data_IF_867330654533
#
_entry.id   IF_867330654533
#
_cell.length_a   1.000
_cell.length_b   1.000
_cell.length_c   1.000
_cell.angle_alpha   90.00
_cell.angle_beta   90.00
_cell.angle_gamma   90.00
#
_symmetry.space_group_name_H-M   'P 1'
#
loop_
_entity.id
_entity.type
_entity.pdbx_description
1 polymer ?
#
# COMPACT_ATOMS: atom_id res chain seq x y z
N UNK A 1 -44.74 18.95 -35.27
CA UNK A 1 -44.63 18.08 -35.93
C UNK A 1 -42.94 17.46 -35.88
N UNK A 2 -42.42 16.30 -35.48
CA UNK A 2 -41.08 15.59 -35.69
C UNK A 2 -41.05 14.78 -34.38
N UNK A 3 -41.03 13.72 -34.55
CA UNK A 3 -40.89 12.40 -33.63
C UNK A 3 -39.18 11.83 -33.89
N UNK A 4 -38.85 11.65 -32.95
CA UNK A 4 -37.51 10.87 -32.74
C UNK A 4 -37.27 10.02 -31.90
N UNK A 5 -37.55 8.60 -31.84
CA UNK A 5 -37.27 8.12 -30.73
C UNK A 5 -36.13 6.99 -30.88
N UNK A 6 -35.51 6.42 -30.14
CA UNK A 6 -34.64 5.73 -30.10
C UNK A 6 -33.98 5.01 -28.51
N UNK A 7 -34.67 3.98 -28.46
CA UNK A 7 -34.21 2.42 -28.10
C UNK A 7 -32.66 2.30 -27.17
N UNK A 8 -33.55 1.28 -26.88
CA UNK A 8 -32.67 0.69 -25.17
C UNK A 8 -31.58 -0.32 -26.20
N UNK A 9 -30.53 0.00 -24.82
CA UNK A 9 -29.94 -1.56 -24.68
C UNK A 9 -30.34 -2.39 -23.89
N UNK A 10 -30.45 -3.88 -24.17
CA UNK A 10 -30.36 -5.01 -23.11
C UNK A 10 -29.23 -5.39 -22.37
N UNK A 11 -29.12 -6.01 -21.48
CA UNK A 11 -28.09 -6.85 -21.09
C UNK A 11 -27.54 -6.51 -19.35
N UNK A 12 -27.44 -7.31 -18.65
CA UNK A 12 -27.15 -8.53 -18.00
C UNK A 12 -27.49 -8.91 -17.05
N UNK A 13 -27.28 -10.70 -16.73
CA UNK A 13 -28.30 -11.05 -15.29
C UNK A 13 -26.85 -11.78 -14.98
N UNK A 14 -27.01 -11.33 -13.97
CA UNK A 14 -25.43 -11.61 -12.99
C UNK A 14 -26.15 -13.02 -11.91
N UNK A 15 -25.97 -14.12 -11.82
CA UNK A 15 -26.51 -15.06 -11.29
C UNK A 15 -25.99 -15.22 -9.64
N UNK A 16 -25.98 -15.68 -8.76
CA UNK A 16 -25.99 -15.80 -7.21
C UNK A 16 -24.80 -17.41 -7.69
N UNK A 17 -23.51 -17.30 -7.10
CA UNK A 17 -22.66 -18.34 -6.59
C UNK A 17 -22.83 -18.55 -5.41
N UNK A 18 -23.09 -19.98 -5.50
CA UNK A 18 -23.37 -20.61 -4.50
C UNK A 18 -22.04 -21.40 -4.10
N UNK A 19 -21.37 -21.02 -2.73
CA UNK A 19 -20.39 -21.59 -1.86
C UNK A 19 -21.18 -22.83 -1.06
N UNK A 20 -20.67 -23.92 -1.75
CA UNK A 20 -20.91 -25.31 -0.86
C UNK A 20 -19.53 -25.58 -0.14
N UNK A 21 -19.32 -25.14 1.55
CA UNK A 21 -18.44 -25.85 2.22
C UNK A 21 -18.57 -27.40 3.34
N UNK A 22 -18.33 -28.21 3.01
CA UNK A 22 -18.42 -29.45 3.16
C UNK A 22 -17.43 -29.59 4.63
N UNK A 23 -18.39 -30.00 6.11
CA UNK A 23 -17.66 -31.34 6.44
C UNK A 23 -16.29 -30.86 7.38
N UNK A 24 -16.80 -30.62 8.62
CA UNK A 24 -15.24 -31.21 9.06
C UNK A 24 -15.80 -32.27 10.32
N UNK A 25 -15.28 -33.38 10.07
CA UNK A 25 -15.79 -34.47 11.14
C UNK A 25 -15.18 -34.47 12.53
N UNK A 26 -15.86 -34.42 13.22
CA UNK A 26 -15.39 -34.77 14.60
C UNK A 26 -14.98 -35.92 15.12
N UNK A 27 -13.90 -36.33 15.14
CA UNK A 27 -13.44 -37.92 15.55
C UNK A 27 -13.81 -38.25 17.29
N UNK A 28 -14.42 -38.41 18.07
CA UNK A 28 -14.12 -38.44 19.32
C UNK A 28 -13.62 -40.34 19.72
N UNK A 29 -12.50 -40.40 20.69
CA UNK A 29 -12.11 -41.16 21.28
C UNK A 29 -13.14 -42.15 22.20
N UNK A 30 -12.98 -43.51 21.86
CA UNK A 30 -13.20 -44.37 22.97
C UNK A 30 -11.79 -45.67 23.05
N UNK A 31 -11.05 -45.98 24.34
CA UNK A 31 -10.37 -46.90 24.25
C UNK A 31 -11.50 -47.91 25.33
N UNK A 32 -10.98 -48.69 25.28
CA UNK A 32 -10.97 -50.36 26.13
C UNK A 32 -11.14 -51.34 25.54
N UNK A 33 -10.34 -52.49 26.05
CA UNK A 33 -10.07 -53.32 27.19
C UNK A 33 -9.02 -54.74 26.77
N UNK A 34 -7.65 -54.87 27.96
CA UNK A 34 -6.97 -55.89 27.76
C UNK A 34 -7.63 -57.02 27.63
N UNK A 35 -6.82 -58.24 26.85
CA UNK A 35 -7.06 -59.60 27.47
C UNK A 35 -5.81 -60.14 27.93
N UNK A 36 -5.98 -60.80 28.95
CA UNK A 36 -4.61 -61.95 29.28
C UNK A 36 -4.96 -63.11 29.00
N UNK A 37 -3.91 -63.84 29.59
CA UNK A 37 -3.61 -65.38 29.51
C UNK A 37 -2.67 -66.05 28.24
N UNK A 38 -1.95 -66.43 28.49
CA UNK A 38 -1.20 -67.42 27.46
C UNK A 38 0.16 -67.73 27.03
N UNK A 39 0.87 -68.62 28.88
CA UNK A 39 2.33 -68.79 28.74
C UNK A 39 3.08 -70.08 27.95
N UNK A 40 4.01 -69.77 27.14
CA UNK A 40 5.03 -70.92 26.70
C UNK A 40 6.01 -70.79 26.20
N UNK A 41 6.84 -71.08 26.82
CA UNK A 41 8.58 -70.99 26.69
C UNK A 41 8.88 -71.59 25.51
N UNK A 42 9.61 -70.92 24.60
CA UNK A 42 10.51 -71.33 23.30
C UNK A 42 11.48 -70.43 23.56
N UNK A 43 12.65 -70.91 23.74
CA UNK A 43 13.89 -70.85 22.98
C UNK A 43 14.47 -69.15 22.35
N UNK A 44 15.18 -68.51 22.95
CA UNK A 44 15.92 -67.45 22.56
C UNK A 44 16.75 -67.30 21.74
N UNK A 45 16.55 -66.98 20.24
CA UNK A 45 16.83 -66.83 19.38
C UNK A 45 18.03 -65.04 19.79
N UNK A 46 18.79 -64.29 19.74
CA UNK A 46 19.28 -63.03 19.59
C UNK A 46 18.50 -62.40 18.56
N UNK A 47 16.86 -61.59 19.18
CA UNK A 47 16.25 -61.25 18.32
C UNK A 47 16.64 -59.73 17.99
N UNK A 48 16.98 -59.00 16.73
CA UNK A 48 17.58 -58.24 16.66
C UNK A 48 16.75 -56.91 17.25
N UNK A 49 17.36 -56.24 18.06
CA UNK A 49 16.46 -55.05 18.79
C UNK A 49 16.27 -53.92 17.78
N UNK A 50 14.83 -54.30 17.32
CA UNK A 50 14.47 -52.99 16.22
C UNK A 50 14.59 -51.72 17.17
N UNK A 51 15.11 -51.07 16.19
CA UNK A 51 15.62 -49.28 16.65
C UNK A 51 14.01 -48.94 16.86
N UNK A 52 13.88 -48.15 18.06
CA UNK A 52 12.45 -47.94 18.52
C UNK A 52 13.02 -46.39 18.65
N UNK A 53 12.35 -46.01 16.90
CA UNK A 53 12.35 -44.49 17.19
C UNK A 53 11.14 -43.66 17.69
N UNK A 54 11.63 -43.14 18.65
CA UNK A 54 10.36 -41.93 19.29
C UNK A 54 10.74 -40.61 18.57
N UNK A 55 9.73 -40.04 17.94
CA UNK A 55 9.78 -39.25 17.06
C UNK A 55 8.51 -38.00 18.29
N UNK A 56 8.87 -36.99 18.02
CA UNK A 56 8.05 -35.87 19.13
C UNK A 56 8.16 -34.36 18.25
N UNK A 57 7.05 -33.79 18.19
CA UNK A 57 7.16 -32.61 17.08
C UNK A 57 6.88 -31.87 17.78
N UNK A 58 7.74 -30.69 17.73
CA UNK A 58 7.46 -29.30 18.51
C UNK A 58 6.74 -28.10 17.53
N UNK A 59 6.04 -27.61 18.13
CA UNK A 59 5.32 -26.48 17.69
C UNK A 59 5.80 -25.14 18.20
N UNK A 60 5.56 -24.32 17.24
CA UNK A 60 6.34 -22.80 17.61
C UNK A 60 4.90 -21.75 17.24
N UNK A 61 4.39 -20.82 17.75
CA UNK A 61 3.66 -20.35 17.17
C UNK A 61 3.89 -18.91 16.91
N UNK A 62 4.25 -17.94 16.05
CA UNK A 62 4.99 -16.97 15.72
C UNK A 62 3.88 -15.84 15.40
N UNK A 63 3.80 -14.69 16.36
CA UNK A 63 2.39 -13.88 16.08
C UNK A 63 2.98 -12.70 15.18
N UNK A 64 1.52 -12.40 14.08
CA UNK A 64 1.94 -11.71 12.82
C UNK A 64 2.51 -10.20 13.79
N UNK A 65 3.29 -9.23 13.53
CA UNK A 65 3.15 -7.98 13.75
C UNK A 65 2.82 -6.83 12.55
N UNK A 66 3.33 -5.80 12.98
CA UNK A 66 2.06 -4.90 12.97
C UNK A 66 2.84 -3.89 11.26
N UNK A 67 2.13 -3.69 10.37
CA UNK A 67 2.13 -2.85 9.35
C UNK A 67 2.82 -1.29 9.73
N UNK A 68 3.75 -0.86 9.68
CA UNK A 68 4.10 0.33 10.15
C UNK A 68 4.94 1.02 8.98
N UNK A 69 4.28 2.37 9.41
CA UNK A 69 5.17 3.47 8.45
C UNK A 69 5.88 4.10 9.18
N UNK A 70 7.33 3.95 8.95
CA UNK A 70 8.27 4.72 9.25
C UNK A 70 8.56 5.89 8.45
N UNK A 71 7.62 6.85 8.99
CA UNK A 71 8.05 8.40 8.46
C UNK A 71 9.58 8.84 9.01
N UNK A 72 10.57 8.36 9.09
CA UNK A 72 11.55 9.26 8.45
C UNK A 72 11.14 10.47 7.68
N UNK A 73 11.70 11.87 8.95
CA UNK A 73 10.71 13.32 8.59
C UNK A 73 11.09 13.36 6.75
N UNK A 74 10.24 12.54 5.97
CA UNK A 74 10.58 13.48 4.63
C UNK A 74 10.77 14.57 4.58
N UNK A 75 11.94 14.86 3.81
CA UNK A 75 11.95 16.14 3.21
C UNK A 75 11.37 17.24 2.45
N UNK A 76 11.29 18.40 3.01
CA UNK A 76 9.93 19.32 2.52
C UNK A 76 10.14 19.22 0.77
N UNK A 77 9.80 19.67 -0.04
CA UNK A 77 9.63 19.68 -1.61
C UNK A 77 9.80 21.09 -1.80
N UNK A 78 11.16 21.47 -2.01
CA UNK A 78 11.34 22.70 -3.00
C UNK A 78 11.51 22.70 -3.70
N UNK A 79 10.27 23.19 -5.09
CA UNK A 79 10.28 23.52 -6.43
C UNK A 79 11.34 24.77 -6.87
N UNK A 80 12.01 24.58 -8.37
CA UNK A 80 12.09 26.01 -8.75
C UNK A 80 11.13 26.87 -9.35
N UNK A 81 11.73 28.27 -8.99
CA UNK A 81 11.32 29.07 -9.07
C UNK A 81 10.62 29.46 -10.19
N UNK A 82 8.87 29.73 -10.22
CA UNK A 82 7.94 29.50 -11.17
C UNK A 82 8.13 30.85 -11.29
N UNK A 83 7.73 31.27 -13.17
CA UNK A 83 7.64 32.97 -13.37
C UNK A 83 6.05 33.22 -13.29
N UNK A 84 5.63 34.73 -13.05
CA UNK A 84 4.18 34.52 -13.97
C UNK A 84 4.41 34.98 -15.39
N UNK A 85 3.50 34.25 -15.57
CA UNK A 85 3.26 33.48 -17.23
C UNK A 85 1.70 33.59 -17.80
N UNK A 86 1.39 33.98 -18.40
CA UNK A 86 -0.16 33.78 -19.11
C UNK A 86 -0.32 32.49 -19.85
N UNK A 87 0.68 31.53 -19.14
CA UNK A 87 0.63 29.73 -19.74
C UNK A 87 1.30 28.78 -18.64
N UNK A 88 0.90 27.61 -18.71
CA UNK A 88 1.29 26.83 -18.06
C UNK A 88 2.73 26.56 -18.04
N UNK A 89 3.14 26.13 -16.55
CA UNK A 89 4.87 26.49 -16.68
C UNK A 89 4.51 24.49 -15.89
N UNK A 90 5.40 23.53 -17.33
CA UNK A 90 5.68 22.47 -16.90
C UNK A 90 7.20 22.03 -16.26
N UNK A 91 7.06 20.65 -15.64
CA UNK A 91 8.40 20.37 -15.47
C UNK A 91 9.52 20.96 -14.53
N UNK A 92 8.58 22.35 -13.38
CA UNK A 92 9.38 22.79 -12.87
C UNK A 92 10.07 21.58 -11.80
N UNK A 93 11.41 21.08 -11.35
CA UNK A 93 12.17 20.13 -10.55
C UNK A 93 11.99 20.68 -9.60
N UNK A 94 12.54 19.72 -8.19
CA UNK A 94 12.91 20.08 -7.37
C UNK A 94 14.19 21.04 -7.08
N UNK A 95 14.54 21.44 -6.40
CA UNK A 95 15.92 22.18 -5.99
C UNK A 95 16.97 21.63 -5.18
N UNK A 96 18.04 21.30 -5.49
CA UNK A 96 18.74 20.44 -5.30
C UNK A 96 18.70 20.22 -3.53
N UNK A 97 18.28 18.99 -2.71
CA UNK A 97 18.55 18.93 -1.58
C UNK A 97 19.45 18.19 -1.19
N UNK A 98 19.87 18.01 -0.01
CA UNK A 98 21.12 16.95 0.28
C UNK A 98 20.44 15.83 0.44
N UNK A 99 19.16 15.56 0.74
CA UNK A 99 18.27 14.49 0.80
C UNK A 99 17.42 14.13 -0.04
N UNK A 100 17.49 12.90 -1.02
CA UNK A 100 16.18 12.53 -1.40
C UNK A 100 15.29 12.07 -1.27
N UNK A 101 13.79 12.73 -1.14
CA UNK A 101 12.89 11.96 -1.09
C UNK A 101 12.20 10.53 -1.12
N UNK A 102 13.00 9.75 0.08
CA UNK A 102 12.54 8.42 -0.23
C UNK A 102 11.75 7.91 1.24
N UNK A 103 10.82 6.95 0.95
CA UNK A 103 10.03 6.72 1.78
C UNK A 103 10.21 5.49 1.44
N UNK A 104 9.87 5.26 3.22
CA UNK A 104 10.60 3.84 3.68
C UNK A 104 9.24 3.09 4.82
N UNK A 105 8.88 1.40 4.35
CA UNK A 105 7.32 0.85 4.58
C UNK A 105 8.40 -0.44 5.05
N UNK A 106 7.95 -0.70 6.04
CA UNK A 106 8.14 -1.96 7.48
C UNK A 106 6.79 -2.45 7.70
N UNK A 107 7.17 -3.87 6.66
CA UNK A 107 6.28 -4.40 7.13
C UNK A 107 6.90 -6.21 7.40
N UNK A 108 7.68 -6.11 8.33
CA UNK A 108 8.65 -7.33 8.74
C UNK A 108 7.91 -8.35 9.47
N UNK A 109 6.50 -8.27 9.49
CA UNK A 109 6.49 -9.28 10.49
C UNK A 109 4.76 -9.53 9.93
N UNK A 110 4.34 -8.78 8.53
CA UNK A 110 2.25 -9.05 8.37
C UNK A 110 2.44 -9.98 8.03
N UNK A 111 0.75 -10.18 8.04
CA UNK A 111 0.37 -11.66 7.94
C UNK A 111 0.18 -11.65 6.22
N UNK A 112 0.81 -11.00 5.56
CA UNK A 112 0.87 -11.25 3.95
C UNK A 112 -0.57 -10.29 3.48
N UNK A 113 -1.24 -9.53 4.18
CA UNK A 113 -2.31 -8.95 3.56
C UNK A 113 -2.21 -7.87 2.78
N UNK A 114 -2.93 -7.44 1.76
CA UNK A 114 -2.80 -6.17 0.71
C UNK A 114 -2.59 -5.00 1.32
N UNK A 115 -1.96 -4.26 1.03
CA UNK A 115 -1.65 -2.75 1.12
C UNK A 115 -1.26 -1.77 0.30
N UNK A 116 -1.85 -0.78 0.19
CA UNK A 116 -1.91 0.73 -0.15
C UNK A 116 -1.04 1.84 0.22
N UNK A 117 -0.25 2.60 -0.46
CA UNK A 117 0.44 3.46 -0.58
C UNK A 117 -0.44 4.88 -1.10
N UNK A 118 -0.88 5.65 -0.40
CA UNK A 118 -1.37 6.89 -1.48
C UNK A 118 -1.27 7.96 -1.07
N UNK A 119 -1.33 9.16 -2.02
CA UNK A 119 -0.77 10.32 -1.54
C UNK A 119 -2.14 11.08 -2.32
N UNK A 120 -2.06 12.40 -1.37
CA UNK A 120 -2.64 13.47 -1.94
C UNK A 120 -1.98 14.84 -1.94
N UNK A 121 -2.70 15.63 -2.25
CA UNK A 121 -1.78 17.18 -2.46
C UNK A 121 -3.58 18.16 -2.58
N UNK A 122 -2.59 18.68 -1.08
CA UNK A 122 -3.69 19.88 -1.07
C UNK A 122 -3.37 21.33 -2.45
N UNK A 123 -4.43 22.08 -2.74
CA UNK A 123 -4.07 23.44 -3.11
C UNK A 123 -3.16 24.09 -2.54
N UNK A 124 -2.75 24.76 -3.28
CA UNK A 124 -1.38 25.88 -3.12
C UNK A 124 -1.83 27.17 -2.67
N UNK A 125 -1.75 27.29 -1.60
CA UNK A 125 -2.00 28.81 -0.78
C UNK A 125 -0.93 29.49 -0.77
N UNK A 126 -1.25 31.08 -1.55
CA UNK A 126 -0.24 31.93 -0.90
C UNK A 126 0.21 31.88 0.64
N UNK A 127 1.52 32.31 1.10
CA UNK A 127 2.37 31.93 2.41
C UNK A 127 2.08 33.46 3.09
N UNK A 128 1.86 34.36 2.32
CA UNK A 128 1.22 35.04 3.54
C UNK A 128 -0.07 35.58 4.27
N UNK A 129 -1.07 34.56 3.12
CA UNK A 129 -2.39 34.31 3.64
C UNK A 129 -2.71 33.38 4.73
N UNK A 130 -1.65 32.33 4.53
CA UNK A 130 -1.30 31.05 5.57
C UNK A 130 -1.62 31.80 6.97
N UNK A 131 -0.46 32.79 7.17
CA UNK A 131 -0.30 33.80 8.27
C UNK A 131 -1.55 34.27 8.60
N UNK A 132 -2.17 35.07 7.33
CA UNK A 132 -3.18 36.22 7.46
C UNK A 132 -4.44 35.51 7.77
N UNK A 133 -4.79 34.54 7.75
CA UNK A 133 -5.81 33.49 7.87
C UNK A 133 -6.79 33.67 9.24
N UNK A 134 -5.57 33.95 9.92
CA UNK A 134 -5.73 34.16 11.70
C UNK A 134 -6.86 35.11 12.16
N UNK A 135 -6.40 36.54 10.90
CA UNK A 135 -7.51 37.70 11.54
C UNK A 135 -7.98 38.60 10.32
N UNK A 136 -8.65 37.49 9.65
CA UNK A 136 -9.93 37.48 9.45
C UNK A 136 -10.31 38.77 8.06
N UNK A 137 -9.46 38.47 7.48
CA UNK A 137 -9.53 39.13 5.77
C UNK A 137 -9.38 38.44 4.67
N UNK A 138 -10.28 38.09 3.58
CA UNK A 138 -10.36 37.52 2.15
C UNK A 138 -9.79 37.80 1.37
N UNK A 139 -8.50 37.72 1.18
CA UNK A 139 -7.27 37.59 0.17
C UNK A 139 -6.75 36.22 -0.31
N UNK A 140 -7.62 35.60 0.00
CA UNK A 140 -7.16 33.83 -0.45
C UNK A 140 -6.65 33.83 -2.02
N UNK A 141 -5.61 33.75 -2.14
CA UNK A 141 -4.81 33.40 -3.66
C UNK A 141 -4.64 31.91 -3.55
N UNK A 142 -5.42 31.38 -4.07
CA UNK A 142 -5.03 29.91 -4.39
C UNK A 142 -4.73 29.42 -5.88
N UNK A 143 -3.82 28.37 -5.93
CA UNK A 143 -2.96 28.02 -7.38
C UNK A 143 -4.03 26.93 -7.56
N UNK A 144 -5.30 26.56 -8.42
CA UNK A 144 -6.31 25.83 -9.03
C UNK A 144 -5.56 24.98 -9.96
N UNK A 145 -5.35 23.62 -9.93
CA UNK A 145 -5.45 22.33 -11.04
C UNK A 145 -3.58 22.65 -10.97
N UNK A 146 -2.87 22.58 -10.16
CA UNK A 146 -1.16 22.22 -10.18
C UNK A 146 -1.18 20.94 -10.13
N UNK A 147 -0.22 20.49 -10.41
CA UNK A 147 0.09 18.50 -11.03
C UNK A 147 1.24 18.31 -10.22
N UNK A 148 1.57 17.38 -9.23
CA UNK A 148 2.49 16.69 -8.96
C UNK A 148 2.73 15.16 -9.76
N UNK A 149 3.73 15.40 -10.24
CA UNK A 149 4.25 13.38 -11.62
C UNK A 149 5.22 13.21 -10.60
N UNK A 150 4.68 12.12 -10.02
CA UNK A 150 5.71 11.11 -9.76
C UNK A 150 6.14 10.16 -10.70
N UNK A 151 7.72 9.89 -11.13
CA UNK A 151 8.07 8.95 -12.01
C UNK A 151 7.65 7.42 -11.46
N UNK A 152 7.50 6.81 -13.00
CA UNK A 152 7.42 5.15 -12.68
C UNK A 152 8.62 5.21 -12.54
N UNK A 153 9.50 4.74 -11.18
CA UNK A 153 10.44 4.15 -10.62
C UNK A 153 10.65 3.02 -10.29
N UNK A 154 11.66 1.87 -10.30
CA UNK A 154 11.78 0.39 -9.74
C UNK A 154 11.83 0.81 -8.36
N UNK A 155 11.36 0.02 -7.75
CA UNK A 155 11.06 -0.46 -6.09
C UNK A 155 12.48 -1.66 -5.37
N UNK A 156 12.85 -0.51 -4.81
CA UNK A 156 13.88 -1.66 -4.20
C UNK A 156 13.76 -2.38 -3.17
N UNK A 157 13.85 -3.56 -2.38
CA UNK A 157 13.27 -4.72 -1.47
C UNK A 157 14.48 -4.90 -0.68
N UNK A 158 14.67 -4.51 0.14
CA UNK A 158 16.13 -4.86 1.07
C UNK A 158 15.99 -6.38 1.42
N UNK A 159 14.96 -7.06 1.69
CA UNK A 159 14.60 -8.61 1.49
C UNK A 159 13.10 -8.67 1.27
N UNK A 160 12.35 -9.41 0.48
CA UNK A 160 11.26 -9.39 0.14
C UNK A 160 11.01 -10.48 -1.29
N UNK A 161 10.37 -11.68 -1.12
CA UNK A 161 9.34 -12.50 -1.98
C UNK A 161 9.14 -12.21 -3.37
N UNK A 162 8.75 -10.92 -3.21
CA UNK A 162 7.53 -10.60 -4.07
C UNK A 162 7.77 -9.18 -4.06
N UNK A 163 8.34 -7.86 -4.70
CA UNK A 163 7.94 -6.66 -4.91
C UNK A 163 6.36 -6.14 -5.11
N UNK A 164 6.25 -5.24 -4.08
CA UNK A 164 5.09 -4.51 -4.83
C UNK A 164 4.76 -3.40 -6.15
N UNK A 165 4.03 -3.94 -6.27
CA UNK A 165 3.45 -2.58 -7.78
C UNK A 165 3.37 -1.42 -7.51
N UNK A 166 4.29 -0.29 -8.38
CA UNK A 166 4.09 0.79 -8.59
C UNK A 166 3.33 1.33 -9.93
N UNK A 167 2.33 1.60 -8.86
CA UNK A 167 1.24 2.18 -9.90
C UNK A 167 1.57 3.85 -10.88
N UNK A 168 2.07 4.09 -10.56
CA UNK A 168 1.61 5.71 -11.33
C UNK A 168 2.47 6.30 -11.98
N UNK A 169 2.07 6.42 -13.16
CA UNK A 169 2.51 7.87 -14.25
C UNK A 169 1.45 8.97 -14.35
N UNK A 170 0.35 8.21 -13.99
CA UNK A 170 -0.69 9.62 -13.50
C UNK A 170 -0.13 10.84 -12.88
N UNK A 171 -0.35 12.63 -12.92
CA UNK A 171 -0.35 12.90 -12.04
C UNK A 171 -1.23 13.46 -11.00
N UNK A 172 -0.49 13.65 -10.37
CA UNK A 172 -1.28 13.86 -8.89
C UNK A 172 -2.02 15.30 -8.57
N UNK A 173 -3.42 15.51 -9.06
CA UNK A 173 -4.14 16.58 -9.03
C UNK A 173 -4.22 17.95 -7.42
N UNK A 174 -3.84 18.66 -7.06
CA UNK A 174 -3.88 19.55 -6.05
C UNK A 174 -5.22 19.99 -6.09
N UNK A 175 -5.83 19.59 -4.69
CA UNK A 175 -7.17 19.75 -4.33
C UNK A 175 -8.02 18.01 -4.50
N UNK A 176 -7.73 17.41 -5.39
CA UNK A 176 -7.97 16.29 -5.69
C UNK A 176 -8.03 14.86 -4.54
N UNK A 177 -8.90 13.99 -4.99
CA UNK A 177 -8.98 12.66 -3.91
C UNK A 177 -7.45 11.70 -4.18
N UNK A 178 -6.95 11.16 -3.32
CA UNK A 178 -5.83 10.30 -3.36
C UNK A 178 -5.55 9.73 -4.08
N UNK A 179 -4.14 9.46 -4.65
CA UNK A 179 -3.87 8.24 -5.72
C UNK A 179 -3.00 7.68 -5.26
N UNK A 180 -3.16 6.27 -5.70
CA UNK A 180 -2.71 4.86 -5.35
C UNK A 180 -0.74 5.09 -5.84
N UNK A 181 0.00 4.77 -4.84
CA UNK A 181 1.61 5.71 -5.59
C UNK A 181 1.56 4.05 -5.80
N UNK A 182 1.12 3.26 -4.86
CA UNK A 182 2.16 1.68 -4.79
C UNK A 182 0.56 0.80 -4.27
N UNK A 183 0.50 -0.22 -4.98
CA UNK A 183 -0.17 -0.94 -4.95
C UNK A 183 0.56 -2.48 -4.57
N UNK A 184 0.13 -3.31 -3.09
CA UNK A 184 0.68 -4.64 -2.78
C UNK A 184 -0.18 -5.52 -3.04
N UNK A 185 -0.30 -6.65 -3.74
CA UNK A 185 -1.26 -7.55 -3.49
C UNK A 185 -0.92 -8.35 -2.31
N UNK A 186 -1.51 -9.00 -1.88
CA UNK A 186 -1.49 -10.47 -1.12
C UNK A 186 0.22 -10.77 -0.96
N UNK A 187 1.07 -10.77 -0.25
CA UNK A 187 2.19 -11.69 0.71
C UNK A 187 3.06 -10.45 -0.75
N UNK A 188 3.42 -9.20 -1.26
CA UNK A 188 3.85 -8.32 -1.66
C UNK A 188 4.30 -7.54 -1.03
N UNK A 189 5.63 -6.93 -0.73
CA UNK A 189 5.54 -6.08 -0.36
C UNK A 189 5.70 -6.29 1.48
N UNK A 190 6.34 -7.87 1.52
CA UNK A 190 6.81 -8.32 2.70
C UNK A 190 8.20 -7.77 3.44
N UNK A 191 8.34 -6.86 4.53
CA UNK A 191 9.56 -6.72 4.78
C UNK A 191 10.09 -5.54 5.24
N UNK A 192 10.95 -5.00 3.86
CA UNK A 192 11.37 -3.30 4.60
C UNK A 192 11.70 -3.00 2.52
N UNK A 193 10.73 -1.75 2.78
CA UNK A 193 10.46 -1.40 1.48
C UNK A 193 11.14 0.12 0.96
N UNK A 194 12.55 0.43 0.58
CA UNK A 194 12.59 2.14 -0.05
C UNK A 194 11.84 2.57 -1.57
N UNK A 195 11.23 3.61 -1.29
CA UNK A 195 10.24 4.18 -2.80
C UNK A 195 11.53 5.66 -2.82
N UNK A 196 12.21 5.82 -3.61
CA UNK A 196 12.76 6.68 -4.22
C UNK A 196 11.86 7.34 -5.24
N UNK A 197 11.47 8.81 -4.22
CA UNK A 197 10.12 9.81 -5.04
C UNK A 197 11.12 10.38 -6.21
N UNK A 198 11.97 10.41 -6.56
CA UNK A 198 12.76 11.49 -7.22
C UNK A 198 12.88 11.01 -9.04
N UNK A 199 13.00 11.42 -10.20
CA UNK A 199 12.70 13.37 -9.96
C UNK A 199 11.10 13.55 -9.51
N UNK A 200 10.55 14.18 -8.75
CA UNK A 200 9.18 14.66 -8.79
C UNK A 200 9.23 16.01 -9.81
N UNK A 201 8.23 16.30 -10.34
CA UNK A 201 8.22 17.64 -10.90
C UNK A 201 6.86 18.27 -10.89
N UNK A 202 6.72 19.18 -10.71
CA UNK A 202 5.31 20.20 -10.49
C UNK A 202 5.23 20.81 -12.07
N UNK A 203 3.79 20.76 -11.95
CA UNK A 203 2.99 21.63 -13.37
C UNK A 203 2.50 22.52 -12.82
N UNK A 204 2.62 23.71 -12.63
CA UNK A 204 1.67 24.99 -12.28
C UNK A 204 0.85 25.78 -13.71
N UNK A 205 -0.36 25.95 -13.59
CA UNK A 205 -1.07 26.70 -14.36
C UNK A 205 -0.84 27.90 -14.11
N UNK A 206 -1.29 28.73 -15.71
CA UNK A 206 -1.29 29.90 -15.28
C UNK A 206 -1.27 30.97 -14.07
N UNK A 207 -0.07 31.41 -13.69
CA UNK A 207 -0.08 32.30 -12.42
C UNK A 207 0.37 33.62 -12.84
N UNK A 208 -0.79 34.36 -12.21
CA UNK A 208 -1.25 35.85 -12.28
C UNK A 208 -0.73 36.71 -11.66
N UNK A 209 0.22 36.23 -10.41
CA UNK A 209 0.42 36.99 -9.08
C UNK A 209 1.75 36.30 -8.86
N UNK A 210 2.70 37.33 -8.59
CA UNK A 210 3.81 36.67 -7.95
C UNK A 210 3.97 36.90 -6.53
N UNK A 211 4.39 35.87 -5.98
CA UNK A 211 4.28 35.00 -4.52
C UNK A 211 4.95 33.90 -3.97
N UNK A 212 4.55 33.59 -3.06
CA UNK A 212 5.59 32.32 -2.20
C UNK A 212 3.64 31.16 -2.01
N UNK A 213 3.76 30.21 -2.64
CA UNK A 213 2.80 29.37 -2.47
C UNK A 213 3.01 28.08 -1.90
N UNK A 214 2.18 27.32 -0.61
CA UNK A 214 2.10 26.60 -0.29
C UNK A 214 1.21 25.10 -0.19
N UNK A 215 1.70 24.16 -0.48
CA UNK A 215 0.87 23.02 -0.51
C UNK A 215 1.43 22.15 0.76
N UNK A 216 0.46 21.06 0.75
CA UNK A 216 0.93 19.74 1.91
C UNK A 216 0.51 18.44 1.16
N UNK A 217 1.84 17.63 0.82
CA UNK A 217 1.76 16.47 0.45
C UNK A 217 1.31 15.77 1.63
N UNK A 218 0.82 14.40 1.70
CA UNK A 218 0.32 13.71 2.59
C UNK A 218 0.18 11.99 1.91
N UNK A 219 0.66 11.36 2.53
CA UNK A 219 1.21 9.81 2.28
C UNK A 219 0.18 9.32 3.41
N UNK A 220 -0.80 8.30 2.95
CA UNK A 220 -1.52 7.46 3.72
C UNK A 220 -1.13 5.71 3.25
N UNK A 221 -0.81 4.98 4.33
CA UNK A 221 -0.68 3.90 4.49
C UNK A 221 -1.98 3.04 4.74
N UNK A 222 -2.31 2.32 3.88
CA UNK A 222 -4.03 1.43 4.18
C UNK A 222 -3.81 0.26 3.49
N UNK A 223 -4.23 -0.40 4.44
CA UNK A 223 -4.22 -2.03 4.91
C UNK A 223 -5.60 -2.54 4.73
N UNK A 224 -6.09 -3.47 3.77
CA UNK A 224 -6.89 -4.73 3.35
C UNK A 224 -7.27 -5.34 2.05
N UNK A 225 -8.31 -5.98 1.82
CA UNK A 225 -8.65 -6.02 0.55
C UNK A 225 -8.73 -5.45 -0.24
N UNK A 226 -7.88 -5.04 -1.35
CA UNK A 226 -7.70 -4.10 -2.78
C UNK A 226 -9.03 -4.58 -3.04
N UNK A 227 -9.95 -3.14 -3.37
CA UNK A 227 -11.60 -3.09 -3.76
C UNK A 227 -11.31 -3.10 -5.67
#
# INVERSE_FOLDING_TARGET
MGNATAQRPKEEMTKPVKWMMSALLLGTFLPLSPSLIGQAATTTAPTASVATNANTTADVQVAAGKLTFAQEKLPALKFEAAKVADGEQTGLGLVKTDNAPVVKISNLLGSGEPWQLKVSLSEFQAVKLLKKAASGADDKRTLTGATLVFPKKNLTAKAEKALPTATTTTPVRAGADAMTLIDAGRDAGMGAVDLDLSPITLTLPRVDYAGNYQATVTYSLVSGPNQ
#
